data_IF_063912878330
#
_entry.id   IF_063912878330
#
_cell.length_a   1.000
_cell.length_b   1.000
_cell.length_c   1.000
_cell.angle_alpha   90.00
_cell.angle_beta   90.00
_cell.angle_gamma   90.00
#
_symmetry.space_group_name_H-M   'P 1'
#
loop_
_entity.id
_entity.type
_entity.pdbx_description
1 polymer ?
#
# COMPACT_ATOMS: atom_id res chain seq x y z
N UNK A 1 -22.47 19.36 -19.04
CA UNK A 1 -22.40 19.39 -17.08
C UNK A 1 -21.05 19.76 -16.99
N UNK A 2 -20.38 20.79 -16.74
CA UNK A 2 -18.86 20.34 -16.34
C UNK A 2 -19.23 20.07 -14.91
N UNK A 3 -18.19 18.24 -15.01
CA UNK A 3 -17.92 18.23 -13.53
C UNK A 3 -16.62 18.54 -12.49
N UNK A 4 -17.08 19.09 -11.47
CA UNK A 4 -16.20 19.73 -10.61
C UNK A 4 -15.33 18.53 -9.75
N UNK A 5 -14.03 18.12 -10.51
CA UNK A 5 -13.13 16.75 -9.33
C UNK A 5 -13.55 17.87 -7.93
N UNK A 6 -13.58 17.28 -7.05
CA UNK A 6 -13.26 17.78 -5.61
C UNK A 6 -11.93 16.74 -4.98
N UNK A 7 -10.42 17.06 -5.17
CA UNK A 7 -9.39 16.38 -4.34
C UNK A 7 -9.38 16.93 -3.11
N UNK A 8 -9.67 15.94 -2.11
CA UNK A 8 -9.38 16.07 -1.03
C UNK A 8 -8.16 15.59 -0.54
N UNK A 9 -7.43 16.73 -0.19
CA UNK A 9 -6.44 16.90 0.50
C UNK A 9 -6.03 16.28 1.90
N UNK A 10 -6.41 15.14 1.77
CA UNK A 10 -6.25 14.11 3.29
C UNK A 10 -5.08 14.99 3.91
N UNK A 11 -4.77 14.91 5.39
CA UNK A 11 -3.27 15.32 5.69
C UNK A 11 -2.71 13.64 5.96
N UNK A 12 -1.67 13.77 4.87
CA UNK A 12 -0.75 11.92 5.66
C UNK A 12 -0.59 12.29 7.12
N UNK A 13 -0.82 11.70 8.27
CA UNK A 13 -0.84 11.27 9.34
C UNK A 13 0.77 10.46 9.23
N UNK A 14 1.44 11.09 9.88
CA UNK A 14 3.08 10.77 9.87
C UNK A 14 3.64 9.41 10.50
N UNK A 15 3.05 8.08 9.38
CA UNK A 15 3.47 6.76 9.93
C UNK A 15 4.85 6.89 8.84
N UNK A 16 6.03 6.05 9.59
CA UNK A 16 7.18 5.80 8.76
C UNK A 16 6.99 5.10 7.52
N UNK A 17 7.46 5.10 6.50
CA UNK A 17 7.18 4.48 4.78
C UNK A 17 7.48 2.87 5.15
N UNK A 18 6.65 2.47 4.56
CA UNK A 18 7.01 0.36 4.93
C UNK A 18 6.50 -0.04 5.57
N UNK A 19 6.21 0.65 7.08
CA UNK A 19 5.33 0.32 8.32
C UNK A 19 3.54 -0.16 8.50
N UNK A 20 3.31 -1.19 8.76
CA UNK A 20 1.93 -1.52 8.75
C UNK A 20 1.29 -0.37 9.66
N UNK A 21 -0.08 -0.86 9.63
CA UNK A 21 -1.09 0.28 11.08
C UNK A 21 -2.18 -0.82 11.26
N UNK A 22 -2.11 -1.01 12.82
CA UNK A 22 -3.42 -1.86 12.67
C UNK A 22 -3.90 -1.01 14.10
N UNK A 23 -5.20 -1.44 14.61
CA UNK A 23 -5.77 -1.07 15.39
C UNK A 23 -6.32 -2.26 15.96
N UNK A 24 -6.35 -2.17 17.47
CA UNK A 24 -7.12 -2.92 18.67
C UNK A 24 -9.04 -3.59 18.15
N UNK A 25 -8.83 -5.18 17.89
CA UNK A 25 -10.27 -5.45 17.57
C UNK A 25 -10.97 -5.29 18.89
N UNK A 26 -10.94 -4.95 19.85
CA UNK A 26 -11.58 -4.48 21.61
C UNK A 26 -13.01 -4.06 20.75
N UNK A 27 -14.12 -3.97 21.07
CA UNK A 27 -15.35 -3.53 21.16
C UNK A 27 -15.56 -3.24 19.51
N UNK A 28 -14.91 -3.86 18.98
CA UNK A 28 -15.49 -3.64 17.45
C UNK A 28 -16.30 -4.33 16.80
N UNK A 29 -16.77 -5.68 17.87
CA UNK A 29 -17.71 -6.51 17.61
C UNK A 29 -17.05 -7.54 16.31
N UNK A 30 -15.88 -7.74 16.10
CA UNK A 30 -14.80 -8.59 15.68
C UNK A 30 -14.29 -9.76 16.78
N UNK A 31 -14.35 -10.83 16.03
CA UNK A 31 -13.28 -11.53 17.16
C UNK A 31 -11.59 -11.94 16.00
N UNK A 32 -12.00 -12.02 15.27
CA UNK A 32 -10.35 -12.13 14.52
C UNK A 32 -10.53 -11.23 13.06
N UNK A 33 -9.59 -10.66 13.03
CA UNK A 33 -9.13 -9.83 11.22
C UNK A 33 -7.81 -10.54 10.64
N UNK A 34 -7.49 -11.03 9.37
CA UNK A 34 -6.37 -11.88 8.37
C UNK A 34 -6.39 -11.24 7.04
N UNK A 35 -5.55 -10.68 7.05
CA UNK A 35 -4.90 -10.11 5.25
C UNK A 35 -3.39 -10.52 5.44
N UNK A 36 -3.30 -10.08 4.47
CA UNK A 36 -1.54 -10.30 3.92
C UNK A 36 -0.51 -8.67 4.53
N UNK A 37 0.64 -9.19 4.92
CA UNK A 37 1.44 -7.97 5.30
C UNK A 37 1.80 -7.60 4.23
N UNK A 38 1.77 -7.32 2.81
CA UNK A 38 1.92 -6.80 1.39
C UNK A 38 1.05 -6.77 0.77
N UNK A 39 0.49 -5.55 0.46
CA UNK A 39 -0.33 -5.61 -0.76
C UNK A 39 0.71 -5.71 -2.39
N UNK A 40 0.41 -6.39 -2.83
CA UNK A 40 0.44 -7.01 -4.53
C UNK A 40 0.28 -5.72 -5.67
N UNK A 41 1.06 -5.30 -6.33
CA UNK A 41 0.64 -4.36 -7.65
C UNK A 41 0.02 -5.38 -8.01
N UNK A 42 -1.23 -5.14 -8.72
CA UNK A 42 -2.13 -5.39 -9.94
C UNK A 42 -2.76 -6.77 -9.23
N UNK A 43 -2.70 -7.30 -8.01
CA UNK A 43 -3.28 -8.31 -7.35
C UNK A 43 -4.48 -8.03 -6.63
N UNK A 44 -5.23 -8.68 -5.80
CA UNK A 44 -6.43 -8.88 -5.43
C UNK A 44 -5.92 -8.74 -3.94
N UNK A 45 -6.76 -8.21 -3.10
CA UNK A 45 -5.91 -8.28 -1.96
C UNK A 45 -7.16 -8.33 -0.97
N UNK A 46 -6.60 -9.47 -0.28
CA UNK A 46 -8.18 -10.11 0.75
C UNK A 46 -7.98 -9.89 1.51
N UNK A 47 -9.62 -10.18 2.45
CA UNK A 47 -9.27 -9.66 4.43
C UNK A 47 -10.25 -10.74 4.46
N UNK A 48 -9.75 -11.71 5.80
CA UNK A 48 -10.57 -12.14 6.52
C UNK A 48 -11.55 -12.07 7.88
N UNK A 49 -12.70 -11.58 7.59
CA UNK A 49 -13.17 -11.14 9.08
C UNK A 49 -13.93 -12.92 10.06
N UNK A 50 -14.25 -12.33 11.54
CA UNK A 50 -14.88 -13.47 12.15
C UNK A 50 -15.32 -12.28 13.26
N UNK A 51 -16.77 -12.30 13.00
CA UNK A 51 -17.72 -11.58 14.12
C UNK A 51 -17.63 -12.13 15.07
N UNK A 52 -17.68 -11.39 16.28
CA UNK A 52 -18.32 -12.19 17.88
C UNK A 52 -19.65 -12.95 17.43
N UNK A 53 -19.99 -13.46 18.61
CA UNK A 53 -21.19 -14.42 18.52
C UNK A 53 -22.18 -13.74 18.83
N UNK A 54 -22.37 -12.62 19.37
CA UNK A 54 -23.52 -11.44 19.45
C UNK A 54 -23.59 -10.70 18.49
N UNK A 55 -22.51 -10.07 17.52
CA UNK A 55 -22.89 -9.33 16.26
C UNK A 55 -23.05 -10.28 15.30
N UNK A 56 -22.79 -11.26 15.26
CA UNK A 56 -23.10 -12.39 14.19
C UNK A 56 -24.38 -13.18 14.73
N UNK A 57 -24.80 -13.08 15.81
CA UNK A 57 -25.99 -13.57 15.78
C UNK A 57 -27.77 -12.52 15.64
N UNK A 58 -27.46 -11.32 15.69
CA UNK A 58 -27.71 -9.88 15.80
C UNK A 58 -28.57 -9.29 14.52
N UNK A 59 -27.56 -10.25 13.22
CA UNK A 59 -27.65 -9.69 11.82
C UNK A 59 -27.45 -8.03 11.71
N UNK A 60 -26.01 -8.02 12.55
CA UNK A 60 -25.14 -7.08 12.30
C UNK A 60 -24.64 -7.08 10.85
N UNK A 61 -24.36 -5.85 9.80
CA UNK A 61 -23.83 -6.05 8.42
C UNK A 61 -22.86 -5.24 9.02
N UNK A 62 -21.94 -5.84 8.28
CA UNK A 62 -20.19 -5.12 8.14
C UNK A 62 -20.14 -4.39 6.37
N UNK A 63 -19.69 -3.10 6.86
CA UNK A 63 -19.01 -2.47 5.62
C UNK A 63 -17.52 -2.08 5.83
N UNK A 64 -16.82 -2.69 4.77
CA UNK A 64 -15.37 -2.68 4.76
C UNK A 64 -15.46 -1.71 3.43
N UNK A 65 -14.44 -0.18 4.42
CA UNK A 65 -14.12 0.54 4.05
C UNK A 65 -12.64 1.13 3.30
N UNK A 66 -12.64 0.69 2.05
CA UNK A 66 -11.18 0.76 1.70
C UNK A 66 -10.72 2.10 0.82
N UNK A 67 -9.58 2.74 0.99
CA UNK A 67 -8.61 3.50 0.48
C UNK A 67 -7.10 3.49 0.06
N UNK A 68 -7.26 2.97 -1.22
CA UNK A 68 -5.65 3.55 -1.65
C UNK A 68 -5.03 4.39 -2.21
N UNK A 69 -3.98 4.31 -1.88
CA UNK A 69 -3.00 5.72 -2.04
C UNK A 69 -2.20 5.30 -3.14
N UNK A 70 -1.58 5.55 -3.97
CA UNK A 70 -0.56 5.66 -4.98
C UNK A 70 0.58 6.67 -4.80
N UNK A 71 2.07 5.63 -5.39
CA UNK A 71 2.91 6.11 -5.36
C UNK A 71 3.49 7.60 -5.42
N UNK A 72 2.64 8.52 -6.44
CA UNK A 72 2.25 10.03 -6.29
C UNK A 72 2.18 10.80 -5.32
N UNK A 73 1.25 9.90 -3.78
CA UNK A 73 0.72 10.54 -3.04
C UNK A 73 -0.49 10.87 -3.34
N UNK A 74 -0.94 10.36 -4.24
CA UNK A 74 -2.24 10.69 -4.07
C UNK A 74 -3.25 9.77 -3.79
N UNK A 75 -4.36 9.61 -3.29
CA UNK A 75 -5.50 8.60 -2.97
C UNK A 75 -6.54 8.70 -3.29
N UNK A 76 -7.07 7.57 -3.86
CA UNK A 76 -8.41 7.57 -4.37
C UNK A 76 -9.77 7.58 -3.31
N UNK A 77 -10.76 8.49 -3.81
CA UNK A 77 -12.29 8.41 -2.72
C UNK A 77 -12.21 6.96 -2.11
N UNK A 78 -12.36 6.95 -0.40
CA UNK A 78 -12.78 5.82 -0.50
C UNK A 78 -13.67 4.90 -0.99
N UNK A 79 -14.10 4.24 -0.74
CA UNK A 79 -14.82 2.62 -1.48
C UNK A 79 -15.43 1.66 -0.19
N UNK A 80 -16.68 1.65 -0.34
CA UNK A 80 -17.65 0.73 0.71
C UNK A 80 -18.00 -0.63 -0.21
N UNK A 81 -17.19 -1.62 0.45
CA UNK A 81 -17.31 -2.70 -0.10
C UNK A 81 -18.27 -3.73 1.16
N UNK A 82 -19.44 -4.22 0.20
CA UNK A 82 -20.30 -5.05 1.32
C UNK A 82 -20.52 -6.53 0.34
N UNK A 83 -20.06 -6.81 -0.51
CA UNK A 83 -20.26 -7.97 -1.29
C UNK A 83 -18.84 -9.03 -0.69
N UNK A 84 -19.29 -9.52 0.77
CA UNK A 84 -18.86 -10.62 1.39
C UNK A 84 -18.77 -12.01 0.76
N UNK A 85 -17.98 -12.72 0.49
CA UNK A 85 -18.18 -14.22 0.43
C UNK A 85 -18.27 -14.57 1.78
N UNK A 86 -19.26 -15.63 1.96
CA UNK A 86 -19.02 -16.70 3.31
C UNK A 86 -19.32 -17.82 3.13
N UNK A 87 -19.07 -18.65 3.97
CA UNK A 87 -19.02 -19.89 4.09
C UNK A 87 -19.58 -20.50 5.80
N UNK A 88 -19.47 -19.12 5.80
CA UNK A 88 -20.15 -19.58 7.37
C UNK A 88 -20.85 -18.09 8.08
N UNK A 89 -22.42 -18.18 8.77
CA UNK A 89 -22.81 -16.97 9.70
C UNK A 89 -21.94 -15.67 10.34
N UNK A 90 -20.52 -16.18 10.77
CA UNK A 90 -19.81 -15.49 11.38
C UNK A 90 -18.27 -15.20 10.51
N UNK A 91 -18.04 -15.96 9.26
CA UNK A 91 -17.39 -14.91 8.83
C UNK A 91 -17.03 -14.86 7.44
N UNK A 92 -16.68 -13.95 6.98
CA UNK A 92 -16.73 -12.80 5.94
C UNK A 92 -15.79 -12.85 5.59
N UNK A 93 -15.33 -12.84 4.02
CA UNK A 93 -13.52 -12.91 3.14
C UNK A 93 -14.25 -12.05 1.95
N UNK A 94 -13.37 -10.38 2.14
CA UNK A 94 -13.74 -9.46 1.31
C UNK A 94 -12.52 -9.45 0.31
N UNK A 95 -12.54 -8.68 -1.18
CA UNK A 95 -11.46 -8.60 -1.81
C UNK A 95 -11.52 -7.49 -2.75
N UNK A 96 -10.42 -6.81 -2.78
CA UNK A 96 -10.09 -5.71 -3.75
C UNK A 96 -9.13 -5.86 -4.59
N UNK A 97 -8.95 -4.87 -5.62
CA UNK A 97 -8.04 -5.44 -6.56
C UNK A 97 -7.13 -4.32 -6.20
N UNK A 98 -5.42 -4.12 -6.57
CA UNK A 98 -4.47 -3.32 -5.96
C UNK A 98 -3.88 -2.94 -7.41
N UNK A 99 -3.71 -1.39 -7.42
CA UNK A 99 -3.82 -0.48 -8.57
C UNK A 99 -2.23 -0.79 -8.99
N UNK A 100 -1.28 -0.70 -9.66
CA UNK A 100 0.35 -1.08 -10.30
C UNK A 100 0.90 -0.24 -9.17
N UNK A 101 0.13 1.08 -9.50
CA UNK A 101 1.19 2.38 -8.68
C UNK A 101 0.30 2.22 -7.26
N UNK A 102 0.11 1.42 -6.36
CA UNK A 102 -0.26 1.79 -5.43
C UNK A 102 0.77 1.52 -4.23
N UNK A 103 1.27 2.57 -3.46
CA UNK A 103 2.05 2.93 -2.86
C UNK A 103 1.53 1.71 -1.21
N UNK A 104 0.32 1.85 -0.57
CA UNK A 104 -0.41 1.23 0.16
C UNK A 104 -2.30 1.62 0.37
N UNK A 105 -2.33 0.03 1.05
CA UNK A 105 -4.25 0.32 1.04
C UNK A 105 -4.25 0.52 2.41
N UNK A 106 -5.33 1.27 2.71
CA UNK A 106 -5.63 1.29 4.28
C UNK A 106 -6.96 1.15 4.60
N UNK A 107 -7.46 0.86 5.19
CA UNK A 107 -8.64 0.43 5.40
C UNK A 107 -9.65 0.96 7.13
N UNK A 108 -11.29 0.34 7.24
CA UNK A 108 -11.53 0.66 8.02
C UNK A 108 -12.83 0.39 8.13
N UNK A 109 -13.22 -0.68 9.37
CA UNK A 109 -14.92 -1.60 9.64
C UNK A 109 -15.80 -0.51 9.94
N UNK A 110 -17.01 -0.66 9.12
CA UNK A 110 -18.41 0.31 9.65
C UNK A 110 -19.18 -0.67 10.04
N UNK A 111 -19.50 -0.78 11.22
CA UNK A 111 -20.75 -1.65 11.83
C UNK A 111 -22.30 -0.72 11.60
N UNK A 112 -22.98 -1.91 10.67
CA UNK A 112 -24.45 -0.88 10.69
C UNK A 112 -25.46 -2.64 11.85
N UNK A 113 -25.73 -1.49 12.83
CA UNK A 113 -26.07 -2.82 14.04
C UNK A 113 -27.70 -2.85 13.72
N UNK A 114 -28.48 -3.97 14.14
CA UNK A 114 -29.74 -3.98 13.62
C UNK A 114 -30.52 -3.22 14.26
N UNK A 115 -30.67 -2.49 14.93
CA UNK A 115 -31.02 -1.03 15.97
C UNK A 115 -31.26 0.00 15.05
N UNK A 116 -30.67 0.14 13.98
CA UNK A 116 -30.24 0.91 13.11
C UNK A 116 -29.21 1.61 13.03
N UNK A 117 -28.15 1.58 14.07
CA UNK A 117 -27.02 2.68 14.49
C UNK A 117 -25.91 2.35 13.66
N UNK A 118 -25.14 3.68 13.30
CA UNK A 118 -23.86 3.35 12.81
C UNK A 118 -22.65 3.73 13.09
N UNK A 119 -21.66 2.73 13.12
CA UNK A 119 -20.17 2.99 14.03
C UNK A 119 -19.22 2.54 13.49
N UNK A 120 -18.27 3.49 12.64
CA UNK A 120 -17.07 3.13 12.51
C UNK A 120 -15.59 3.11 13.73
N UNK A 121 -14.70 2.22 13.09
CA UNK A 121 -14.04 1.62 13.82
C UNK A 121 -12.68 2.10 12.62
N UNK A 122 -11.75 2.66 13.46
CA UNK A 122 -11.85 3.92 14.39
C UNK A 122 -13.29 4.86 14.05
N UNK A 123 -13.49 5.72 14.73
CA UNK A 123 -14.58 6.67 14.76
C UNK A 123 -14.15 7.57 13.73
N UNK A 124 -12.48 7.99 13.27
CA UNK A 124 -12.52 9.03 12.34
C UNK A 124 -10.71 8.45 11.71
N UNK A 125 -10.86 8.48 10.43
CA UNK A 125 -9.56 7.86 9.68
C UNK A 125 -9.49 6.09 9.24
N UNK A 126 -8.66 5.77 9.42
CA UNK A 126 -8.65 4.28 9.04
C UNK A 126 -7.61 3.76 10.18
N UNK A 127 -8.50 2.68 10.25
CA UNK A 127 -7.94 1.67 11.52
C UNK A 127 -6.11 0.81 11.10
N UNK A 128 -6.93 0.40 9.72
CA UNK A 128 -5.66 -0.32 9.03
C UNK A 128 -4.55 0.06 8.02
N UNK A 129 -3.64 -0.19 8.19
CA UNK A 129 -3.20 -0.21 6.59
C UNK A 129 -1.52 -1.30 5.88
N UNK A 130 -1.87 -1.00 5.35
CA UNK A 130 -0.94 -2.53 4.59
C UNK A 130 0.04 -1.51 3.33
N UNK A 131 1.47 -1.96 3.58
CA UNK A 131 2.29 -1.04 2.23
C UNK A 131 2.18 -2.40 1.03
N UNK A 132 2.19 -1.49 0.01
CA UNK A 132 2.57 -2.31 -1.36
C UNK A 132 4.36 -3.00 -1.04
N UNK A 133 4.27 -4.25 -1.79
CA UNK A 133 5.37 -4.55 -1.74
C UNK A 133 6.76 -3.76 -2.84
N UNK A 134 5.79 -2.81 -3.06
CA UNK A 134 7.11 -1.78 -3.91
C UNK A 134 6.19 0.10 -3.66
N UNK A 135 6.45 0.85 -2.77
CA UNK A 135 5.47 1.97 -2.60
C UNK A 135 6.89 3.15 -2.37
N UNK A 136 6.18 4.30 -2.16
CA UNK A 136 6.93 5.78 -2.21
C UNK A 136 5.79 6.32 -1.23
N UNK A 137 6.52 6.65 0.21
CA UNK A 137 5.75 7.35 1.30
C UNK A 137 5.61 8.96 1.23
N UNK A 138 6.43 9.15 0.02
CA UNK A 138 6.92 10.73 0.00
C UNK A 138 8.03 11.04 0.18
N UNK A 139 8.99 10.25 0.55
CA UNK A 139 10.20 11.15 0.71
C UNK A 139 11.22 9.99 0.93
N UNK A 140 10.95 8.60 1.02
CA UNK A 140 11.72 7.39 0.21
C UNK A 140 11.24 6.21 0.00
N UNK A 141 11.87 5.79 -1.49
CA UNK A 141 10.95 4.30 -1.81
C UNK A 141 11.67 3.42 -0.96
N UNK A 142 10.46 2.08 -0.97
CA UNK A 142 11.11 1.24 -0.55
C UNK A 142 10.03 -0.15 -1.24
N UNK A 143 10.12 -0.96 -0.27
CA UNK A 143 9.39 -2.73 -0.97
C UNK A 143 10.50 -3.54 -1.39
N UNK A 144 10.33 -4.68 -1.38
CA UNK A 144 10.89 -6.03 -1.82
C UNK A 144 11.06 -5.39 -3.50
N UNK A 145 9.89 -5.02 -4.10
CA UNK A 145 10.22 -4.93 -5.19
C UNK A 145 10.73 -3.76 -5.84
N UNK A 146 12.13 -3.81 -5.86
CA UNK A 146 12.63 -2.55 -6.73
C UNK A 146 12.22 -1.67 -8.15
N UNK A 147 11.85 -2.63 -8.43
CA UNK A 147 11.43 -2.50 -10.28
C UNK A 147 10.75 -1.22 -10.60
N UNK A 148 9.81 -0.56 -9.66
CA UNK A 148 8.99 0.21 -9.48
C UNK A 148 9.81 1.97 -8.96
N UNK A 149 10.90 1.75 -8.43
CA UNK A 149 11.85 2.58 -8.31
C UNK A 149 12.60 3.23 -9.08
N UNK A 150 11.82 4.19 -10.09
CA UNK A 150 12.49 4.76 -10.93
C UNK A 150 13.92 5.31 -10.42
N UNK A 151 14.45 5.81 -9.60
CA UNK A 151 15.62 6.20 -8.95
C UNK A 151 16.89 5.60 -8.81
N UNK A 152 16.16 4.22 -8.66
CA UNK A 152 17.18 3.44 -8.68
C UNK A 152 17.82 2.66 -10.15
N UNK A 153 17.02 3.13 -10.83
CA UNK A 153 17.63 2.89 -12.14
C UNK A 153 18.32 3.94 -12.92
N UNK A 154 18.26 5.15 -12.62
CA UNK A 154 19.08 6.48 -12.74
C UNK A 154 20.53 5.91 -11.93
N UNK A 155 20.23 5.98 -10.87
CA UNK A 155 21.35 5.83 -9.75
C UNK A 155 22.75 4.78 -10.43
N UNK A 156 21.67 3.54 -10.99
CA UNK A 156 22.77 2.42 -11.80
C UNK A 156 23.38 2.63 -12.79
N UNK A 157 22.93 3.68 -13.65
CA UNK A 157 23.19 4.32 -15.08
C UNK A 157 24.15 5.35 -14.56
N UNK A 158 24.12 6.24 -13.54
CA UNK A 158 25.36 7.05 -13.32
C UNK A 158 26.05 6.36 -12.69
N UNK A 159 26.32 5.00 -11.80
CA UNK A 159 27.03 4.72 -11.88
C UNK A 159 28.18 4.06 -12.47
N UNK A 160 27.28 3.23 -13.48
CA UNK A 160 28.16 2.59 -14.69
C UNK A 160 28.67 3.62 -15.40
N UNK A 161 28.54 4.51 -15.85
CA UNK A 161 29.03 6.18 -16.43
C UNK A 161 30.27 6.55 -15.95
N UNK A 162 29.99 6.57 -14.54
CA UNK A 162 31.46 6.68 -14.00
C UNK A 162 33.12 5.85 -14.24
N UNK A 163 32.36 4.66 -14.18
CA UNK A 163 33.21 3.50 -14.63
C UNK A 163 33.85 3.50 -15.89
N UNK A 164 32.63 3.51 -16.67
CA UNK A 164 33.40 3.64 -17.73
C UNK A 164 34.61 4.83 -18.33
N UNK A 165 34.44 5.89 -17.80
CA UNK A 165 34.96 6.76 -17.88
C UNK A 165 36.28 6.36 -17.13
N UNK A 166 36.61 6.14 -16.52
CA UNK A 166 38.09 5.51 -15.10
C UNK A 166 38.85 4.49 -16.13
N UNK A 167 38.16 4.08 -16.92
CA UNK A 167 38.74 2.48 -17.56
C UNK A 167 39.57 3.50 -19.16
N UNK A 168 38.53 4.19 -19.53
CA UNK A 168 38.99 5.06 -20.79
C UNK A 168 40.54 5.99 -20.58
N UNK A 169 40.61 6.41 -19.44
CA UNK A 169 41.17 7.15 -19.07
C UNK A 169 42.57 6.49 -18.79
N UNK A 170 42.79 5.25 -18.12
CA UNK A 170 43.73 4.04 -18.08
C UNK A 170 43.92 3.17 -19.28
N UNK A 171 43.38 3.16 -20.14
CA UNK A 171 43.58 2.64 -21.40
C UNK A 171 44.56 3.82 -22.21
N UNK A 172 44.12 4.46 -22.23
CA UNK A 172 45.20 5.85 -22.74
C UNK A 172 46.13 6.02 -22.21
N UNK A 173 46.35 6.13 -20.83
CA UNK A 173 47.26 5.86 -20.09
C UNK A 173 48.38 5.25 -20.19
N UNK A 174 48.19 3.70 -20.63
CA UNK A 174 48.89 2.76 -20.71
C UNK A 174 49.06 2.74 -21.99
N UNK A 175 48.43 3.13 -22.98
CA UNK A 175 48.58 3.00 -24.71
C UNK A 175 49.92 4.27 -24.74
N UNK A 176 49.89 5.20 -23.80
CA UNK A 176 50.53 6.69 -24.40
C UNK A 176 52.38 6.08 -23.17
N UNK A 177 51.80 5.41 -21.90
CA UNK A 177 53.20 4.82 -21.44
C UNK A 177 53.59 3.81 -22.57
N UNK A 178 53.01 2.76 -22.98
CA UNK A 178 53.75 1.80 -24.33
C UNK A 178 54.35 2.54 -25.09
N UNK A 179 54.10 3.71 -25.52
CA UNK A 179 54.72 4.36 -26.85
C UNK A 179 55.84 4.75 -26.57
N UNK A 180 55.94 5.21 -25.39
CA UNK A 180 57.20 5.83 -24.90
C UNK A 180 58.62 4.52 -24.44
N UNK A 181 58.08 3.60 -24.48
CA UNK A 181 59.04 2.69 -23.83
C UNK A 181 59.30 1.89 -25.12
N UNK A 182 58.74 2.24 -26.52
CA UNK A 182 58.92 1.54 -28.07
C UNK A 182 60.38 2.34 -28.47
N UNK A 183 59.99 3.74 -28.37
CA UNK A 183 61.71 5.12 -28.32
C UNK A 183 62.23 5.18 -27.66
#
# INVERSE_FOLDING_TARGET
MSGVVLIFLSSVSGGSGGINEEMSLEGTGLNSMSYDDLAFASESFEIELELDSETSANGTQVTWVTQICINTGVCYPPENNQDWVSNEESKLVGSVNIDDDASYINWRIKMNWSDGDEQSFPESGFGWKVWSNCWFDGEEWGGIDESCNSESNESKIVAYSKIVSLIALMSVFTMVLWRRFQT
#
